data_IF_843223489967
#
_entry.id   IF_843223489967
#
_cell.length_a   1.000
_cell.length_b   1.000
_cell.length_c   1.000
_cell.angle_alpha   90.00
_cell.angle_beta   90.00
_cell.angle_gamma   90.00
#
_symmetry.space_group_name_H-M   'P 1'
#
loop_
_entity.id
_entity.type
_entity.pdbx_description
1 polymer ?
#
# COMPACT_ATOMS: atom_id res chain seq x y z
N UNK A 1 4.94 9.42 -22.30
CA UNK A 1 5.03 10.13 -20.99
C UNK A 1 5.36 9.21 -20.00
N UNK A 2 6.27 8.95 -19.47
CA UNK A 2 5.90 7.87 -18.18
C UNK A 2 5.16 8.37 -16.80
N UNK A 3 3.88 7.12 -16.96
CA UNK A 3 2.89 7.65 -16.06
C UNK A 3 3.71 7.52 -14.54
N UNK A 4 4.15 6.60 -13.96
CA UNK A 4 4.71 6.89 -12.42
C UNK A 4 5.63 7.81 -12.57
N UNK A 5 6.30 8.18 -13.19
CA UNK A 5 7.38 9.72 -13.27
C UNK A 5 6.41 10.54 -12.33
N UNK A 6 5.32 10.71 -12.59
CA UNK A 6 3.92 11.77 -12.69
C UNK A 6 3.86 11.91 -11.21
N UNK A 7 3.20 10.37 -11.30
CA UNK A 7 3.13 9.98 -9.81
C UNK A 7 3.97 9.79 -8.36
N UNK A 8 5.39 9.81 -9.03
CA UNK A 8 6.59 10.29 -8.26
C UNK A 8 6.47 12.15 -7.79
N UNK A 9 6.73 12.80 -9.09
CA UNK A 9 6.39 14.58 -8.95
C UNK A 9 5.21 14.59 -7.67
N UNK A 10 3.88 13.85 -8.41
CA UNK A 10 2.55 14.61 -7.30
C UNK A 10 3.11 14.49 -5.86
N UNK A 11 3.37 13.36 -5.21
CA UNK A 11 4.10 13.28 -4.31
C UNK A 11 5.39 13.84 -3.11
N UNK A 12 6.09 14.69 -4.32
CA UNK A 12 7.01 15.39 -3.37
C UNK A 12 6.40 16.64 -2.85
N UNK A 13 7.25 17.26 -2.01
CA UNK A 13 6.23 18.59 -1.24
C UNK A 13 6.89 19.74 -2.11
N UNK A 14 7.58 19.83 -3.39
CA UNK A 14 7.61 20.86 -4.34
C UNK A 14 6.11 20.85 -5.32
N UNK A 15 5.93 19.67 -5.61
CA UNK A 15 4.41 19.31 -6.38
C UNK A 15 3.39 19.86 -5.34
N UNK A 16 3.44 19.93 -3.89
CA UNK A 16 2.26 19.76 -2.93
C UNK A 16 2.52 21.56 -2.70
N UNK A 17 3.22 22.09 -2.82
CA UNK A 17 3.13 23.67 -2.55
C UNK A 17 2.93 24.23 -3.70
N UNK A 18 3.20 23.79 -4.92
CA UNK A 18 2.68 24.77 -6.08
C UNK A 18 1.01 24.04 -6.14
N UNK A 19 0.54 22.94 -5.89
CA UNK A 19 -0.62 23.10 -6.13
C UNK A 19 -1.15 23.36 -4.81
N UNK A 20 -0.55 24.00 -3.26
CA UNK A 20 -1.41 24.74 -2.55
C UNK A 20 -1.41 25.82 -2.95
N UNK A 21 -0.83 26.13 -3.53
CA UNK A 21 -0.63 28.24 -4.23
C UNK A 21 -1.42 28.48 -5.25
N UNK A 22 -1.75 27.56 -6.03
CA UNK A 22 -3.05 27.32 -7.09
C UNK A 22 -4.32 27.44 -6.79
N UNK A 23 -4.52 26.24 -5.40
CA UNK A 23 -5.67 26.25 -4.62
C UNK A 23 -6.52 27.26 -3.87
N UNK A 24 -7.77 27.32 -3.84
CA UNK A 24 -8.43 28.68 -3.48
C UNK A 24 -9.34 27.44 -2.24
N UNK A 25 -9.13 28.65 -1.31
CA UNK A 25 -10.35 28.49 -0.03
C UNK A 25 -9.69 29.52 1.10
N UNK A 26 -11.01 29.36 1.70
CA UNK A 26 -11.06 29.96 3.08
C UNK A 26 -10.44 29.18 3.92
N UNK A 27 -9.95 27.81 4.20
CA UNK A 27 -9.29 26.90 5.21
C UNK A 27 -8.68 25.88 3.80
N UNK A 28 -7.08 25.93 4.94
CA UNK A 28 -6.60 24.97 4.21
C UNK A 28 -6.85 23.85 3.67
N UNK A 29 -7.55 23.33 4.65
CA UNK A 29 -8.58 21.89 4.40
C UNK A 29 -9.55 21.69 4.06
N UNK A 30 -9.77 22.76 3.22
CA UNK A 30 -11.04 22.96 2.36
C UNK A 30 -10.44 23.43 0.89
N UNK A 31 -9.29 23.70 0.76
CA UNK A 31 -8.91 24.28 -0.74
C UNK A 31 -9.19 23.17 -1.80
N UNK A 32 -9.79 24.10 -3.16
CA UNK A 32 -10.03 23.03 -4.51
C UNK A 32 -9.19 24.11 -5.23
N UNK A 33 -8.86 23.05 -5.83
CA UNK A 33 -7.93 23.38 -7.09
C UNK A 33 -9.09 22.88 -8.18
N UNK A 34 -9.20 24.21 -9.15
CA UNK A 34 -10.26 24.28 -10.55
C UNK A 34 -9.30 23.75 -11.64
N UNK A 35 -10.15 22.76 -12.42
CA UNK A 35 -9.04 22.79 -13.29
C UNK A 35 -8.37 23.41 -14.72
N UNK A 36 -8.70 24.65 -14.56
CA UNK A 36 -8.12 25.58 -15.12
C UNK A 36 -7.42 25.93 -14.63
N UNK A 37 -7.26 25.90 -13.20
CA UNK A 37 -5.48 26.00 -12.18
C UNK A 37 -4.77 24.99 -12.23
N UNK A 38 -5.58 23.65 -12.58
CA UNK A 38 -4.62 22.26 -12.63
C UNK A 38 -3.60 22.31 -13.87
N UNK A 39 -3.99 23.17 -15.13
CA UNK A 39 -3.30 22.84 -16.51
C UNK A 39 -2.32 23.96 -16.56
N UNK A 40 -2.08 24.99 -15.28
CA UNK A 40 -0.94 25.24 -15.32
C UNK A 40 -0.08 25.38 -14.38
N UNK A 41 -0.44 24.56 -13.89
CA UNK A 41 0.80 24.07 -12.45
C UNK A 41 2.06 23.49 -13.51
N UNK A 42 3.06 24.54 -12.75
CA UNK A 42 4.76 24.43 -13.21
C UNK A 42 5.30 23.07 -12.59
N UNK A 43 5.22 22.36 -13.86
CA UNK A 43 5.93 20.79 -13.64
C UNK A 43 7.46 20.39 -14.26
N UNK A 44 8.24 19.86 -13.75
CA UNK A 44 8.96 19.71 -14.94
C UNK A 44 8.76 18.31 -15.49
N UNK A 45 9.00 18.89 -16.89
CA UNK A 45 8.70 17.35 -17.46
C UNK A 45 10.01 16.94 -18.97
N UNK A 46 11.04 15.97 -17.80
CA UNK A 46 12.00 16.01 -18.71
C UNK A 46 11.90 14.98 -19.91
N UNK A 47 12.84 14.88 -20.72
CA UNK A 47 12.96 13.53 -21.88
C UNK A 47 12.04 12.40 -21.15
N UNK A 48 11.25 11.56 -22.54
CA UNK A 48 10.94 10.62 -21.77
C UNK A 48 12.05 9.73 -21.33
N UNK A 49 13.44 9.06 -21.81
CA UNK A 49 14.69 8.55 -21.26
C UNK A 49 15.21 8.65 -19.75
N UNK A 50 14.91 10.24 -19.78
CA UNK A 50 15.36 10.66 -18.26
C UNK A 50 13.92 10.39 -17.34
N UNK A 51 13.06 10.67 -17.41
CA UNK A 51 11.59 9.72 -16.98
C UNK A 51 11.90 8.44 -16.69
N UNK A 52 12.38 7.68 -17.35
CA UNK A 52 12.24 6.06 -17.31
C UNK A 52 13.76 5.92 -16.38
N UNK A 53 14.93 7.09 -16.79
CA UNK A 53 15.98 6.17 -15.46
C UNK A 53 15.74 6.64 -14.05
N UNK A 54 14.74 7.93 -13.60
CA UNK A 54 14.39 8.51 -12.40
C UNK A 54 13.77 7.07 -11.73
N UNK A 55 12.68 6.88 -12.68
CA UNK A 55 11.72 5.96 -11.90
C UNK A 55 12.34 4.80 -11.88
N UNK A 56 13.11 4.34 -12.29
CA UNK A 56 14.40 2.93 -12.63
C UNK A 56 14.97 3.09 -11.55
N UNK A 57 15.70 4.28 -11.27
CA UNK A 57 16.71 4.38 -9.81
C UNK A 57 15.48 4.75 -8.46
N UNK A 58 14.26 4.92 -8.47
CA UNK A 58 13.76 5.02 -7.53
C UNK A 58 13.38 3.31 -7.31
N UNK A 59 12.58 2.98 -7.91
CA UNK A 59 12.53 1.11 -7.84
C UNK A 59 13.99 0.38 -7.42
N UNK A 60 14.91 1.04 -7.80
CA UNK A 60 16.17 -0.02 -7.18
C UNK A 60 16.37 0.52 -5.89
N UNK A 61 16.40 1.60 -5.40
CA UNK A 61 16.15 2.26 -4.18
C UNK A 61 15.19 1.70 -2.94
N UNK A 62 14.18 1.68 -3.41
CA UNK A 62 12.78 1.04 -2.77
C UNK A 62 12.50 -0.68 -2.91
N UNK A 63 13.25 -1.01 -3.78
CA UNK A 63 13.10 -2.69 -3.76
C UNK A 63 13.11 -3.26 -2.70
N UNK A 64 14.55 -2.90 -2.05
CA UNK A 64 14.37 -3.34 -0.19
C UNK A 64 13.32 -3.46 0.84
N UNK A 65 13.08 -2.29 0.71
CA UNK A 65 11.93 -2.05 1.73
C UNK A 65 10.69 -2.36 1.03
N UNK A 66 10.31 -3.09 -0.09
CA UNK A 66 9.03 -3.88 -0.35
C UNK A 66 9.46 -4.85 -0.19
N UNK A 67 10.29 -5.29 -0.31
CA UNK A 67 10.76 -7.17 -0.15
C UNK A 67 10.88 -7.25 1.10
N UNK A 68 10.90 -6.65 2.28
CA UNK A 68 10.79 -6.57 3.68
C UNK A 68 9.50 -6.08 3.93
N UNK A 69 8.65 -5.65 3.40
CA UNK A 69 7.42 -5.59 3.43
C UNK A 69 6.20 -6.73 2.82
N UNK A 70 6.96 -7.17 2.03
CA UNK A 70 6.24 -8.32 1.55
C UNK A 70 6.16 -9.77 2.28
N UNK A 71 7.75 -9.73 2.92
CA UNK A 71 7.88 -11.02 4.14
C UNK A 71 7.79 -10.48 4.87
N UNK A 72 7.23 -9.96 5.50
CA UNK A 72 6.44 -9.02 7.04
C UNK A 72 5.08 -9.32 6.35
N UNK A 73 4.49 -8.86 5.59
CA UNK A 73 3.47 -9.30 5.61
C UNK A 73 2.80 -10.96 5.34
N UNK A 74 3.78 -11.90 4.81
CA UNK A 74 4.27 -13.36 4.01
C UNK A 74 4.14 -14.21 5.78
N UNK A 75 4.21 -13.60 6.71
CA UNK A 75 4.64 -13.94 8.30
C UNK A 75 3.33 -13.87 9.11
N UNK A 76 2.84 -12.67 8.70
CA UNK A 76 1.60 -12.44 9.33
C UNK A 76 0.59 -12.99 8.95
N UNK A 77 0.62 -13.44 7.62
CA UNK A 77 -0.42 -14.42 7.13
C UNK A 77 -0.40 -15.86 7.64
N UNK A 78 0.85 -16.32 8.08
CA UNK A 78 1.29 -17.92 8.24
C UNK A 78 0.94 -17.96 9.87
N UNK A 79 1.23 -16.57 10.67
CA UNK A 79 0.91 -16.46 12.46
C UNK A 79 -0.96 -16.77 12.51
N UNK A 80 -1.15 -16.11 11.13
CA UNK A 80 -3.15 -16.15 11.12
C UNK A 80 -3.37 -17.61 10.38
N UNK A 81 -2.92 -18.19 10.07
CA UNK A 81 -2.75 -19.48 9.36
C UNK A 81 -2.55 -20.62 10.85
N UNK A 82 -1.45 -20.21 11.20
CA UNK A 82 -1.50 -21.18 12.44
C UNK A 82 -2.22 -20.86 13.31
N UNK A 83 -2.57 -19.96 13.95
CA UNK A 83 -3.88 -19.66 14.67
C UNK A 83 -5.04 -20.00 14.72
N UNK A 84 -5.55 -19.93 13.78
CA UNK A 84 -7.04 -20.68 12.72
C UNK A 84 -6.50 -22.39 12.92
N UNK A 85 -5.33 -23.00 12.90
CA UNK A 85 -5.49 -24.13 12.45
C UNK A 85 -5.37 -24.54 14.28
N UNK A 86 -4.62 -23.70 15.11
CA UNK A 86 -4.19 -24.16 16.53
C UNK A 86 -5.97 -24.30 17.24
N UNK A 87 -6.52 -23.15 16.82
CA UNK A 87 -8.07 -23.21 17.61
C UNK A 87 -9.02 -24.38 16.70
N UNK A 88 -8.36 -24.68 15.74
CA UNK A 88 -9.13 -25.81 15.49
C UNK A 88 -9.41 -27.29 15.49
N UNK A 89 -7.52 -27.45 15.95
CA UNK A 89 -6.84 -28.38 16.85
C UNK A 89 -7.61 -28.71 18.28
N UNK A 90 -7.52 -27.73 19.00
CA UNK A 90 -8.16 -27.56 20.26
C UNK A 90 -9.73 -27.98 20.41
N UNK A 91 -10.52 -26.90 19.35
CA UNK A 91 -12.17 -27.05 19.30
C UNK A 91 -12.63 -28.80 18.99
N UNK A 92 -10.95 -29.52 18.09
CA UNK A 92 -11.75 -30.68 17.37
C UNK A 92 -10.88 -32.08 18.52
N UNK A 93 -10.28 -31.75 19.40
CA UNK A 93 -9.56 -32.05 21.16
C UNK A 93 -8.70 -33.04 20.29
N UNK A 94 -7.80 -32.49 18.98
CA UNK A 94 -6.61 -33.24 18.85
C UNK A 94 -5.61 -32.27 19.77
N UNK A 95 -5.59 -31.15 20.04
CA UNK A 95 -4.61 -30.68 21.05
C UNK A 95 -5.62 -30.40 22.42
N UNK A 96 -5.07 -31.22 23.50
CA UNK A 96 -5.63 -30.82 24.74
C UNK A 96 -5.03 -29.92 25.72
N UNK A 97 -5.65 -29.01 25.99
CA UNK A 97 -4.90 -27.47 26.74
C UNK A 97 -5.56 -27.68 28.00
N UNK A 98 -6.31 -28.49 28.66
CA UNK A 98 -6.77 -28.77 30.13
C UNK A 98 -6.00 -28.53 31.55
N UNK A 99 -4.29 -28.57 31.30
CA UNK A 99 -3.31 -28.51 31.91
C UNK A 99 -2.71 -28.02 31.67
N UNK A 100 -2.73 -26.42 30.75
CA UNK A 100 -1.77 -25.99 30.15
C UNK A 100 -2.12 -24.63 31.25
N UNK A 101 -1.03 -24.22 32.27
CA UNK A 101 -1.04 -23.08 33.14
C UNK A 101 -0.65 -22.08 32.00
N UNK A 102 -1.40 -20.80 32.04
CA UNK A 102 -1.59 -19.64 31.20
C UNK A 102 -0.85 -18.77 32.20
N UNK A 103 0.50 -18.07 31.16
CA UNK A 103 1.07 -17.24 32.00
C UNK A 103 0.19 -15.96 31.98
N UNK A 104 0.45 -14.92 33.29
CA UNK A 104 -0.22 -13.92 33.35
C UNK A 104 0.22 -12.85 32.10
N UNK A 105 -1.20 -12.78 31.51
CA UNK A 105 -1.25 -11.69 30.28
C UNK A 105 -1.43 -10.37 30.40
N UNK A 106 -0.13 -9.08 30.83
CA UNK A 106 -0.70 -7.80 30.90
C UNK A 106 -1.77 -7.47 29.89
N UNK A 107 -2.83 -7.02 30.26
CA UNK A 107 -4.08 -6.64 29.51
C UNK A 107 -3.34 -5.54 28.56
N UNK A 108 -2.36 -4.30 29.24
CA UNK A 108 -1.29 -3.42 27.98
C UNK A 108 -1.04 -4.31 26.56
N UNK A 109 -1.10 -5.36 26.85
CA UNK A 109 -0.39 -6.17 25.36
C UNK A 109 -1.78 -6.91 24.74
N UNK A 110 -3.00 -6.64 24.76
CA UNK A 110 -4.11 -7.57 24.27
C UNK A 110 -4.27 -6.34 22.53
N UNK A 111 -3.63 -7.32 21.63
CA UNK A 111 -4.10 -6.45 20.40
C UNK A 111 -5.14 -7.05 20.21
N UNK A 112 -5.78 -5.73 19.80
CA UNK A 112 -7.16 -5.87 18.84
C UNK A 112 -6.61 -6.44 17.79
N UNK A 113 -7.31 -7.65 17.25
CA UNK A 113 -7.09 -8.22 15.82
C UNK A 113 -7.40 -6.97 15.42
N UNK A 114 -5.87 -6.90 14.17
CA UNK A 114 -5.97 -6.17 13.34
C UNK A 114 -6.55 -6.76 12.67
N UNK A 115 -8.15 -5.69 11.98
CA UNK A 115 -8.74 -6.38 10.41
C UNK A 115 -7.28 -5.37 9.61
N UNK A 116 -6.72 -5.94 9.15
CA UNK A 116 -5.94 -5.43 7.59
C UNK A 116 -6.85 -5.54 6.81
N UNK A 117 -7.83 -6.32 6.71
CA UNK A 117 -8.25 -6.85 5.33
C UNK A 117 -9.26 -5.58 4.88
N UNK A 118 -8.96 -4.13 5.05
CA UNK A 118 -9.39 -3.49 4.69
C UNK A 118 -8.66 -2.83 3.67
N UNK A 119 -7.24 -3.12 3.64
CA UNK A 119 -6.73 -2.98 2.05
C UNK A 119 -5.24 -4.12 1.24
N UNK A 120 -6.48 -4.61 0.77
CA UNK A 120 -6.30 -5.86 0.12
C UNK A 120 -6.51 -4.82 -1.62
N UNK A 121 -5.66 -3.69 -1.63
CA UNK A 121 -5.57 -3.83 -3.36
C UNK A 121 -4.30 -4.44 -3.78
N UNK A 122 -4.83 -6.22 -3.67
CA UNK A 122 -4.36 -6.95 -4.92
C UNK A 122 -5.75 -7.77 -5.36
N UNK A 123 -6.45 -6.73 -6.35
CA UNK A 123 -7.34 -6.98 -7.32
C UNK A 123 -6.71 -6.90 -8.62
N UNK A 124 -5.65 -5.98 -8.66
CA UNK A 124 -5.74 -4.77 -9.96
C UNK A 124 -4.19 -6.10 -10.90
N UNK A 125 -3.99 -7.05 -10.51
CA UNK A 125 -3.08 -7.74 -11.77
C UNK A 125 -3.32 -8.95 -11.92
N UNK A 126 -4.32 -9.33 -12.01
CA UNK A 126 -5.20 -10.92 -12.81
C UNK A 126 -5.71 -10.44 -14.17
N UNK A 127 -6.57 -9.23 -14.11
CA UNK A 127 -7.30 -8.73 -15.39
C UNK A 127 -6.60 -8.40 -16.58
N UNK A 128 -5.06 -8.16 -17.13
CA UNK A 128 -4.61 -7.89 -17.98
C UNK A 128 -3.90 -9.03 -19.02
N UNK A 129 -4.21 -10.37 -18.92
CA UNK A 129 -3.95 -11.70 -19.51
C UNK A 129 -4.95 -12.14 -20.58
N UNK A 130 -6.28 -11.76 -20.19
CA UNK A 130 -7.63 -13.11 -20.82
C UNK A 130 -8.37 -11.74 -21.75
N UNK A 131 -7.57 -10.75 -22.43
CA UNK A 131 -8.50 -9.37 -23.35
C UNK A 131 -7.50 -9.86 -24.58
N UNK A 132 -6.61 -10.49 -24.64
CA UNK A 132 -6.03 -10.79 -26.57
C UNK A 132 -6.43 -11.96 -26.60
N UNK A 133 -7.39 -13.04 -26.69
CA UNK A 133 -7.44 -13.71 -27.39
C UNK A 133 -9.21 -14.03 -27.90
N UNK A 134 -10.04 -13.04 -27.99
CA UNK A 134 -11.11 -12.64 -28.23
C UNK A 134 -11.58 -11.53 -29.66
N UNK A 135 -11.18 -11.52 -30.72
CA UNK A 135 -11.58 -11.34 -31.77
C UNK A 135 -10.18 -11.56 -32.86
N UNK A 136 -11.14 -13.03 -33.36
CA UNK A 136 -10.79 -13.96 -34.65
C UNK A 136 -12.31 -13.39 -35.46
#
# INVERSE_FOLDING_TARGET
>A
MNSRFFTFIFRTDACKGEINCSSRGIVSDRNRLYWEDFKNLYLPVPDQREQDQIVSFIDMETRRIDQTIFSGRREIDLLREYRTRLISDVVTGKLDVRGVELPAIDEAETIEDINIDEDTEAEDMIESEEVANADE
#
